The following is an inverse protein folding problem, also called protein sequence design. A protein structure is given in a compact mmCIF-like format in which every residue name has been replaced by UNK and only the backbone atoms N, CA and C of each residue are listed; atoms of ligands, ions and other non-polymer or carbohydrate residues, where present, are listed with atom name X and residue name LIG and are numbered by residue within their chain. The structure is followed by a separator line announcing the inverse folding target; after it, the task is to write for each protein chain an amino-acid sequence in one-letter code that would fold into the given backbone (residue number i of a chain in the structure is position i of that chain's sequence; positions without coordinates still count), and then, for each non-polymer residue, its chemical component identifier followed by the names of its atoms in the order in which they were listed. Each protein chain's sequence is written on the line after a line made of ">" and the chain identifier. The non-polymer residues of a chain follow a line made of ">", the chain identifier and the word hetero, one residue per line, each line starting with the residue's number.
data_IF_395877861810
#
_entry.id   IF_395877861810
#
_cell.length_a   1.000
_cell.length_b   1.000
_cell.length_c   1.000
_cell.angle_alpha   90.00
_cell.angle_beta   90.00
_cell.angle_gamma   90.00
#
_symmetry.space_group_name_H-M   'P 1'
#
loop_
_entity.id
_entity.type
_entity.pdbx_description
1 polymer ?
#
# COMPACT_ATOMS: atom_id res chain seq x y z
N UNK A 1 6.91 -19.26 3.17
CA UNK A 1 6.26 -19.14 2.05
C UNK A 1 6.33 -17.72 2.07
N UNK A 2 6.13 -16.79 1.11
CA UNK A 2 6.29 -15.26 1.27
C UNK A 2 4.64 -14.89 1.82
N UNK A 3 4.70 -14.08 2.19
CA UNK A 3 3.56 -13.13 2.67
C UNK A 3 3.78 -11.62 2.15
N UNK A 4 2.64 -11.55 1.25
CA UNK A 4 2.78 -10.07 1.04
C UNK A 4 1.99 -8.92 1.62
N UNK A 5 1.88 -7.98 2.10
CA UNK A 5 1.29 -6.84 2.46
C UNK A 5 1.03 -5.90 1.79
N UNK A 6 -0.38 -5.37 1.42
CA UNK A 6 -0.34 -4.76 0.13
C UNK A 6 -1.71 -3.21 0.58
N UNK A 7 -0.90 -2.24 0.78
CA UNK A 7 -1.45 -0.66 1.02
C UNK A 7 -1.69 0.16 0.22
N UNK A 8 -3.79 0.29 -0.25
CA UNK A 8 -4.01 0.64 -1.12
C UNK A 8 -5.39 1.87 -0.59
N UNK A 9 -5.58 2.92 -1.78
CA UNK A 9 -6.25 4.13 -1.04
C UNK A 9 -7.83 3.68 -2.08
N UNK A 10 -7.81 2.85 -3.07
CA UNK A 10 -8.79 2.51 -4.09
C UNK A 10 -9.12 1.01 -3.99
N UNK A 11 -10.59 1.10 -4.11
CA UNK A 11 -10.89 -0.21 -4.84
C UNK A 11 -9.96 -0.66 -5.78
N UNK A 12 -9.76 -0.22 -6.97
CA UNK A 12 -9.16 -0.33 -8.04
C UNK A 12 -7.55 -1.05 -8.19
N UNK A 13 -6.76 -0.19 -7.55
CA UNK A 13 -5.81 0.21 -6.40
C UNK A 13 -5.64 -1.47 -5.85
N UNK A 14 -6.58 -1.41 -5.17
CA UNK A 14 -6.39 -2.82 -3.78
C UNK A 14 -6.94 -3.93 -5.09
N UNK A 15 -7.97 -3.92 -5.90
CA UNK A 15 -8.20 -5.47 -6.89
C UNK A 15 -6.71 -5.73 -7.19
N UNK A 16 -5.56 -4.17 -8.02
CA UNK A 16 -5.07 -4.79 -8.71
C UNK A 16 -3.92 -5.19 -8.22
N UNK A 17 -3.52 -4.76 -6.93
CA UNK A 17 -2.19 -4.45 -6.56
C UNK A 17 -2.33 -6.45 -5.72
N UNK A 18 -3.79 -6.58 -5.34
CA UNK A 18 -3.82 -7.86 -4.86
C UNK A 18 -3.27 -9.25 -5.42
N UNK A 19 -3.94 -8.77 -6.57
CA UNK A 19 -3.95 -9.49 -8.01
C UNK A 19 -2.45 -10.02 -8.22
N UNK A 20 -1.62 -8.59 -8.35
CA UNK A 20 -0.06 -8.41 -8.42
C UNK A 20 0.62 -9.34 -7.60
N UNK A 21 0.51 -9.66 -6.01
CA UNK A 21 0.90 -9.86 -4.90
C UNK A 21 0.75 -11.46 -5.21
N UNK A 22 -0.06 -11.82 -5.59
CA UNK A 22 -0.66 -13.45 -5.49
C UNK A 22 0.61 -14.01 -6.78
N UNK A 23 1.10 -12.95 -7.32
CA UNK A 23 2.39 -13.64 -8.40
C UNK A 23 3.69 -13.70 -8.15
N UNK A 24 4.07 -13.02 -6.89
CA UNK A 24 4.95 -13.14 -5.61
C UNK A 24 4.83 -13.69 -3.97
N UNK A 25 3.30 -14.22 -4.01
CA UNK A 25 3.35 -14.26 -2.50
C UNK A 25 2.24 -15.27 -2.26
N UNK A 26 2.21 -15.91 -1.34
CA UNK A 26 1.61 -17.54 -1.10
C UNK A 26 0.25 -16.57 -0.16
N UNK A 27 0.20 -16.15 0.30
CA UNK A 27 -0.59 -15.19 1.47
C UNK A 27 -0.53 -13.47 1.09
N UNK A 28 -1.65 -12.80 0.96
CA UNK A 28 -2.13 -11.67 0.87
C UNK A 28 -2.69 -11.01 1.47
N UNK A 29 -2.55 -10.29 2.11
CA UNK A 29 -3.20 -9.24 3.44
C UNK A 29 -3.34 -8.07 3.17
N UNK A 30 -4.26 -7.14 2.35
CA UNK A 30 -4.60 -6.12 2.07
C UNK A 30 -5.07 -4.63 3.61
N UNK A 31 -4.07 -3.66 3.49
CA UNK A 31 -4.79 -2.53 4.19
C UNK A 31 -4.97 -1.07 3.65
N UNK A 32 -6.57 -0.67 3.83
CA UNK A 32 -6.92 0.33 3.87
C UNK A 32 -6.80 1.17 5.49
N UNK A 33 -6.36 2.49 4.61
CA UNK A 33 -6.88 3.39 5.93
C UNK A 33 -7.25 4.45 5.30
N UNK A 34 -8.48 4.75 6.13
CA UNK A 34 -9.11 6.25 5.54
C UNK A 34 -10.42 5.81 4.44
N UNK A 35 -10.20 5.01 4.16
CA UNK A 35 -11.29 5.06 2.65
C UNK A 35 -12.49 3.96 3.27
N UNK A 36 -13.22 2.92 2.34
CA UNK A 36 -13.78 1.68 3.00
C UNK A 36 -13.14 0.77 2.63
N UNK A 37 -13.25 -0.30 3.11
CA UNK A 37 -12.57 -1.70 3.22
C UNK A 37 -12.85 -2.82 1.99
N UNK A 38 -12.44 -2.46 1.80
CA UNK A 38 -12.13 -3.72 -0.07
C UNK A 38 -12.11 -5.21 0.61
N UNK A 39 -12.85 -6.04 -0.38
CA UNK A 39 -13.26 -7.43 0.25
C UNK A 39 -13.28 -8.35 -1.22
N UNK A 40 -13.26 -9.30 -1.12
CA UNK A 40 -12.97 -10.61 -2.24
C UNK A 40 -11.48 -10.22 -2.87
N UNK A 41 -10.71 -9.62 -2.45
CA UNK A 41 -9.20 -9.20 -3.24
C UNK A 41 -8.16 -10.02 -2.51
N UNK A 42 -8.49 -10.09 -1.43
CA UNK A 42 -7.34 -10.36 -0.69
C UNK A 42 -7.62 -11.57 0.37
N UNK A 43 -6.74 -12.50 1.21
CA UNK A 43 -6.94 -13.17 2.16
C UNK A 43 -7.70 -13.19 3.29
N UNK A 44 -7.47 -11.66 3.90
CA UNK A 44 -7.56 -10.70 5.33
C UNK A 44 -7.42 -9.21 4.39
N UNK A 45 -8.53 -8.19 4.52
CA UNK A 45 -8.51 -7.10 4.48
C UNK A 45 -8.29 -6.57 6.41
N UNK A 46 -7.28 -5.87 6.70
CA UNK A 46 -7.33 -4.73 7.82
C UNK A 46 -7.38 -3.53 7.10
N UNK A 47 -8.78 -2.75 8.04
CA UNK A 47 -9.24 -1.38 7.76
C UNK A 47 -8.95 -0.65 8.77
N UNK A 48 -8.52 0.60 8.99
CA UNK A 48 -8.22 1.55 9.85
C UNK A 48 -8.99 2.97 9.76
N UNK A 49 -10.26 3.07 10.14
CA UNK A 49 -10.83 4.03 10.34
C UNK A 49 -9.81 5.54 11.06
N UNK A 50 -9.92 6.13 9.73
CA UNK A 50 -9.19 7.43 10.23
C UNK A 50 -9.94 8.27 11.09
N UNK A 51 -9.81 9.46 11.74
CA UNK A 51 -11.17 10.34 12.33
C UNK A 51 -10.97 11.11 11.53
N UNK A 52 -11.90 12.08 11.60
CA UNK A 52 -12.64 13.10 10.90
C UNK A 52 -11.37 14.20 10.51
N UNK A 53 -10.85 14.62 11.68
CA UNK A 53 -9.80 15.65 11.95
C UNK A 53 -8.32 15.37 11.83
N UNK A 54 -8.06 13.77 11.43
CA UNK A 54 -6.84 13.38 11.33
C UNK A 54 -6.70 13.34 9.85
N UNK A 55 -5.30 13.51 9.78
CA UNK A 55 -5.43 12.77 8.09
C UNK A 55 -5.18 11.25 7.67
N UNK A 56 -4.97 10.94 6.73
CA UNK A 56 -4.50 9.38 6.04
C UNK A 56 -2.87 9.07 6.86
N UNK A 57 -1.62 9.79 6.85
CA UNK A 57 -0.96 9.87 6.65
C UNK A 57 -0.16 9.74 8.45
N UNK A 58 -1.60 10.18 9.38
CA UNK A 58 -1.39 10.24 10.74
C UNK A 58 -1.14 8.40 10.94
N UNK A 59 -2.03 7.79 10.34
CA UNK A 59 -2.25 6.12 10.63
C UNK A 59 -0.97 5.02 10.35
N UNK A 60 0.30 6.10 10.59
CA UNK A 60 1.26 5.22 9.73
C UNK A 60 1.65 4.09 11.48
N UNK A 61 1.42 4.63 12.37
CA UNK A 61 2.14 3.54 13.68
C UNK A 61 0.44 2.36 13.50
N UNK A 62 -0.47 2.32 13.26
CA UNK A 62 -1.61 1.71 12.98
C UNK A 62 -1.46 0.86 11.86
N UNK A 63 -0.85 1.25 10.92
CA UNK A 63 -0.05 0.69 9.87
C UNK A 63 1.12 -0.65 9.89
N UNK A 64 2.20 0.02 10.30
CA UNK A 64 3.22 -0.53 11.02
C UNK A 64 2.68 -1.84 11.93
N UNK A 65 1.80 -1.64 13.28
CA UNK A 65 1.21 -2.73 13.50
C UNK A 65 0.85 -3.54 13.02
N UNK A 66 -0.01 -3.31 11.69
CA UNK A 66 -0.71 -4.41 11.29
C UNK A 66 -0.03 -4.99 10.23
N UNK A 67 1.19 -4.63 9.94
CA UNK A 67 2.07 -5.14 9.07
C UNK A 67 3.16 -6.24 9.69
N UNK A 68 3.61 -5.53 11.09
CA UNK A 68 4.13 -7.01 12.02
C UNK A 68 3.29 -7.89 12.35
N UNK A 69 1.84 -7.75 12.47
CA UNK A 69 0.66 -8.97 12.93
C UNK A 69 0.94 -9.72 11.62
N UNK A 70 0.59 -9.48 10.36
CA UNK A 70 0.54 -10.08 9.27
C UNK A 70 1.39 -11.25 9.02
N UNK A 71 2.81 -10.75 9.89
CA UNK A 71 4.19 -11.70 9.35
C UNK A 71 4.60 -11.55 7.79
N UNK A 72 3.79 -10.95 7.14
CA UNK A 72 4.46 -10.23 5.91
C UNK A 72 6.23 -9.57 5.64
N UNK A 73 6.58 -10.37 4.45
CA UNK A 73 7.96 -9.72 4.16
C UNK A 73 8.26 -8.84 2.80
N UNK A 74 7.02 -8.91 2.20
CA UNK A 74 6.68 -8.12 1.05
C UNK A 74 5.36 -7.28 0.93
N UNK A 75 6.13 -5.90 1.04
CA UNK A 75 4.75 -4.65 0.14
C UNK A 75 4.27 -4.67 -0.72
N UNK A 76 3.41 -4.10 -1.75
CA UNK A 76 3.15 -3.79 -2.37
C UNK A 76 2.18 -2.51 -1.93
N UNK A 77 2.28 -1.70 -2.35
CA UNK A 77 1.92 -0.30 -2.39
C UNK A 77 1.21 0.49 -3.54
N UNK A 78 -0.01 1.30 -3.56
CA UNK A 78 -0.41 2.19 -4.35
C UNK A 78 0.23 3.70 -4.71
N UNK A 79 0.61 3.47 -6.04
CA UNK A 79 1.16 5.34 -5.94
C UNK A 79 0.53 6.41 -6.38
N UNK A 80 0.24 6.76 -4.83
CA UNK A 80 -0.41 7.85 -4.27
C UNK A 80 0.05 8.18 -3.07
N UNK A 81 -0.20 9.71 -2.82
CA UNK A 81 0.64 10.64 -1.81
C UNK A 81 0.27 9.86 -0.38
N UNK A 82 -0.52 9.64 0.04
CA UNK A 82 -1.16 8.97 1.31
C UNK A 82 -0.45 7.70 1.17
N UNK A 83 -0.19 6.83 0.48
CA UNK A 83 0.45 5.25 0.03
C UNK A 83 1.73 5.75 0.78
N UNK A 84 2.78 6.19 -1.00
CA UNK A 84 3.26 6.74 -0.67
C UNK A 84 4.09 7.31 0.96
N UNK A 85 3.53 8.32 1.62
CA UNK A 85 3.88 8.51 2.82
C UNK A 85 3.68 7.60 4.11
N UNK A 86 2.98 6.52 4.20
CA UNK A 86 2.71 5.71 4.71
C UNK A 86 4.09 4.53 4.64
N UNK A 87 3.92 4.11 3.42
CA UNK A 87 5.39 2.97 3.27
C UNK A 87 6.71 3.51 3.39
N UNK A 88 6.64 5.03 3.09
CA UNK A 88 8.63 5.74 3.56
C UNK A 88 8.55 5.37 4.86
N UNK A 89 6.99 5.80 5.95
CA UNK A 89 7.53 5.66 7.44
C UNK A 89 7.51 3.71 8.06
N UNK A 90 7.01 2.77 7.39
CA UNK A 90 7.03 1.97 7.35
C UNK A 90 8.22 1.49 6.85
N UNK A 91 9.41 1.97 5.92
CA UNK A 91 10.33 1.48 5.79
C UNK A 91 11.43 2.12 6.31
N UNK A 92 10.94 3.14 7.06
CA UNK A 92 12.21 3.57 7.85
C UNK A 92 12.15 3.12 8.97
N UNK A 93 11.01 2.67 9.58
CA UNK A 93 10.76 1.59 11.19
C UNK A 93 11.30 0.31 10.42
N UNK A 94 11.41 0.07 9.76
CA UNK A 94 11.93 -1.86 9.35
C UNK A 94 13.01 -1.68 8.49
N UNK A 95 13.61 -0.40 8.74
CA UNK A 95 15.08 -1.04 8.07
C UNK A 95 14.88 -1.21 6.27
N UNK A 96 14.18 -1.13 5.59
CA UNK A 96 13.47 -2.17 4.61
C UNK A 96 14.05 -0.93 3.35
N UNK A 97 14.25 -1.65 2.40
CA UNK A 97 14.44 -0.47 0.70
C UNK A 97 12.78 -0.90 0.37
N UNK A 98 12.93 0.58 -0.27
CA UNK A 98 11.82 0.71 -1.09
C UNK A 98 11.95 1.08 -2.41
N UNK A 99 11.73 0.54 -3.48
CA UNK A 99 11.78 1.01 -4.89
C UNK A 99 10.17 1.61 -5.45
N UNK A 100 10.39 2.94 -5.69
CA UNK A 100 9.21 3.65 -5.65
C UNK A 100 8.63 3.87 -7.48
N UNK A 101 7.76 3.69 -8.13
CA UNK A 101 7.06 3.82 -9.52
C UNK A 101 6.83 2.44 -10.18
N UNK A 102 7.40 1.74 -9.80
CA UNK A 102 7.03 0.50 -10.29
C UNK A 102 6.02 -0.05 -11.28
N UNK A 103 6.47 -0.16 -12.54
CA UNK A 103 5.97 -0.40 -13.71
C UNK A 103 6.07 -1.99 -14.44
N UNK A 104 7.07 -2.92 -13.52
CA UNK A 104 7.02 -4.07 -13.90
C UNK A 104 7.59 -4.86 -12.26
N UNK A 105 7.13 -6.26 -12.40
CA UNK A 105 7.83 -6.92 -11.09
C UNK A 105 7.73 -8.28 -11.47
N UNK A 106 9.06 -8.58 -11.34
CA UNK A 106 9.49 -10.45 -11.99
C UNK A 106 10.17 -10.64 -11.00
N UNK A 107 9.62 -11.58 -9.87
CA UNK A 107 10.09 -12.03 -8.33
C UNK A 107 10.36 -10.52 -7.24
N UNK A 108 11.48 -10.50 -7.04
CA UNK A 108 12.30 -8.98 -6.60
C UNK A 108 12.64 -8.08 -7.36
N UNK A 109 12.99 -8.50 -8.66
CA UNK A 109 13.35 -7.28 -9.59
C UNK A 109 12.26 -6.43 -9.96
N UNK A 110 12.74 -5.09 -9.91
CA UNK A 110 11.75 -4.04 -9.84
C UNK A 110 12.48 -3.66 -11.28
N UNK A 111 11.34 -2.79 -12.30
CA UNK A 111 11.72 -2.07 -13.30
C UNK A 111 10.94 -0.86 -12.95
N UNK A 112 11.22 0.54 -13.02
CA UNK A 112 10.71 1.94 -12.95
C UNK A 112 10.95 2.62 -14.19
N UNK A 113 10.30 3.76 -14.05
CA UNK A 113 10.37 4.58 -15.27
C UNK A 113 11.45 5.84 -14.67
N UNK A 114 11.97 6.18 -15.78
CA UNK A 114 13.45 7.33 -15.08
C UNK A 114 13.45 8.34 -16.25
N UNK A 115 14.08 9.48 -15.70
CA UNK A 115 14.15 11.28 -16.95
C UNK A 115 12.90 10.85 -17.68
N UNK A 116 11.88 10.74 -17.26
CA UNK A 116 10.53 11.48 -17.93
C UNK A 116 10.11 10.42 -18.83
N UNK A 117 10.71 8.96 -18.51
CA UNK A 117 10.57 8.03 -19.52
C UNK A 117 11.33 7.65 -20.55
N UNK A 118 12.46 8.12 -20.64
CA UNK A 118 13.53 7.97 -21.37
C UNK A 118 14.39 6.78 -21.03
N UNK A 119 14.56 6.53 -19.51
CA UNK A 119 15.41 5.11 -19.71
C UNK A 119 14.49 4.53 -18.17
N UNK A 120 14.93 2.99 -18.29
CA UNK A 120 14.17 2.34 -17.54
C UNK A 120 15.47 2.25 -16.52
N UNK A 121 14.72 1.83 -15.25
CA UNK A 121 16.17 1.32 -14.14
C UNK A 121 15.19 0.29 -13.74
N UNK A 122 16.28 -1.00 -13.65
CA UNK A 122 15.62 -2.05 -12.80
C UNK A 122 16.80 -2.26 -11.67
N UNK A 123 16.09 -2.78 -10.33
CA UNK A 123 16.31 -2.62 -9.27
C UNK A 123 16.05 -3.69 -8.54
N UNK A 124 17.08 -4.43 -7.28
CA UNK A 124 16.33 -5.68 -6.50
C UNK A 124 16.41 -4.97 -4.79
N UNK A 125 15.65 -5.38 -4.25
CA UNK A 125 16.00 -4.41 -2.12
C UNK A 125 17.04 -5.49 -1.66
N UNK A 126 17.55 -5.06 -1.31
CA UNK A 126 19.08 -5.87 -0.64
C UNK A 126 18.32 -5.76 0.76
N UNK A 127 17.43 -5.99 1.32
CA UNK A 127 16.76 -6.06 2.62
C UNK A 127 15.65 -7.10 2.75
N UNK A 128 15.82 -7.96 4.08
CA UNK A 128 14.84 -8.95 3.88
C UNK A 128 13.38 -8.78 3.91
N UNK A 129 12.61 -7.28 4.39
CA UNK A 129 11.78 -7.09 3.57
C UNK A 129 11.45 -6.09 2.79
N UNK A 130 10.58 -6.21 1.89
CA UNK A 130 10.88 -5.48 0.44
C UNK A 130 9.66 -4.43 0.30
N UNK A 131 10.13 -3.59 -0.13
CA UNK A 131 9.10 -2.92 -0.27
C UNK A 131 8.72 -1.82 -2.01
N UNK A 132 7.60 -1.97 -2.64
CA UNK A 132 7.70 -1.64 -3.99
C UNK A 132 6.29 -0.47 -3.83
N UNK A 133 6.06 0.79 -4.76
CA UNK A 133 5.05 1.62 -4.72
C UNK A 133 4.59 1.05 -6.11
N UNK A 134 3.62 0.65 -7.01
CA UNK A 134 3.61 0.52 -8.40
C UNK A 134 2.29 1.12 -8.55
N UNK A 135 2.79 1.27 -9.92
CA UNK A 135 1.64 2.67 -11.06
C UNK A 135 1.11 1.67 -10.75
N UNK A 136 -0.34 2.39 -11.30
CA UNK A 136 -1.35 1.83 -11.74
C UNK A 136 -1.79 1.39 -13.18
N UNK A 137 -2.34 0.50 -13.46
CA UNK A 137 -2.06 -0.23 -14.64
C UNK A 137 -0.84 -1.32 -14.71
N UNK A 138 -0.37 -1.66 -13.97
CA UNK A 138 0.70 -2.59 -13.78
C UNK A 138 0.03 -4.04 -13.68
N UNK A 139 -0.90 -4.61 -12.93
CA UNK A 139 -1.27 -6.09 -12.52
C UNK A 139 -2.76 -5.68 -13.49
N UNK A 140 -3.49 -6.93 -13.81
CA UNK A 140 -4.25 -7.35 -13.96
C UNK A 140 -5.80 -7.22 -12.61
N UNK A 141 -6.57 -5.72 -12.47
CA UNK A 141 -7.23 -6.03 -11.53
C UNK A 141 -8.65 -6.95 -11.55
N UNK A 142 -8.64 -7.16 -12.74
CA UNK A 142 -9.94 -8.67 -12.72
C UNK A 142 -9.16 -9.82 -12.60
N UNK A 143 -8.34 -10.17 -11.71
CA UNK A 143 -7.43 -11.32 -11.35
C UNK A 143 -7.60 -11.66 -9.88
N UNK A 144 -7.54 -10.41 -9.19
CA UNK A 144 -8.29 -10.16 -7.69
C UNK A 144 -9.14 -11.44 -7.46
N UNK A 145 -8.83 -11.98 -6.60
CA UNK A 145 -9.97 -12.94 -5.61
C UNK A 145 -9.46 -12.91 -4.19
N UNK A 146 -10.29 -13.43 -3.27
CA UNK A 146 -10.22 -13.23 -2.08
C UNK A 146 -11.12 -13.71 -0.94
N UNK A 147 -11.26 -13.57 0.06
CA UNK A 147 -12.26 -13.93 0.73
C UNK A 147 -13.00 -12.16 1.57
N UNK A 148 -14.23 -12.35 2.29
CA UNK A 148 -14.73 -10.55 3.00
C UNK A 148 -14.34 -10.84 4.31
N UNK A 149 -13.18 -11.40 4.71
CA UNK A 149 -12.74 -11.40 6.32
C UNK A 149 -12.25 -9.45 6.23
N UNK A 150 -12.69 -9.05 7.58
CA UNK A 150 -12.24 -7.91 7.91
C UNK A 150 -11.57 -7.51 9.06
N UNK A 151 -10.95 -7.24 9.30
CA UNK A 151 -10.07 -6.83 10.75
C UNK A 151 -10.33 -5.28 10.80
N UNK A 152 -11.18 -4.77 12.25
CA UNK A 152 -10.64 -3.43 12.35
C UNK A 152 -9.89 -3.43 13.11
N UNK A 153 -8.45 -2.63 12.53
CA UNK A 153 -7.37 -2.32 13.36
C UNK A 153 -7.52 -0.84 14.03
N UNK A 154 -7.11 -0.18 14.70
CA UNK A 154 -7.68 1.25 16.06
C UNK A 154 -6.15 1.88 15.49
N UNK A 155 -7.03 2.68 14.92
CA UNK A 155 -6.29 4.27 14.37
C UNK A 155 -5.67 4.55 16.12
N UNK A 156 -4.00 5.10 15.87
CA UNK A 156 -3.11 5.24 16.78
C UNK A 156 -2.72 6.73 16.31
N UNK A 157 -3.27 7.87 16.77
CA UNK A 157 -3.12 8.88 17.05
C UNK A 157 -1.08 9.27 16.77
N UNK A 158 -0.49 10.07 16.23
CA UNK A 158 1.01 10.79 16.28
C UNK A 158 1.14 11.31 17.61
N UNK A 159 2.19 11.75 18.37
CA UNK A 159 1.86 12.41 19.53
C UNK A 159 1.94 14.19 18.91
N UNK A 160 2.78 14.48 17.81
CA UNK A 160 2.17 15.13 16.88
C UNK A 160 2.20 15.09 15.22
N UNK A 161 0.41 15.11 15.77
CA UNK A 161 -0.46 14.68 14.67
C UNK A 161 -1.02 16.16 13.92
N UNK A 162 -1.34 15.89 12.46
CA UNK A 162 -1.53 17.18 11.74
C UNK A 162 -3.27 17.59 11.83
N UNK A 163 -3.72 18.43 12.31
CA UNK A 163 -5.03 18.90 12.33
C UNK A 163 -5.76 19.28 10.81
N UNK A 164 -6.52 18.13 10.24
CA UNK A 164 -7.42 18.95 9.25
C UNK A 164 -8.19 19.48 9.50
N UNK A 165 -8.67 21.30 9.60
CA UNK A 165 -9.14 21.85 10.05
C UNK A 165 -10.68 21.83 8.98
N UNK A 166 -10.33 21.52 7.98
CA UNK A 166 -11.31 21.74 6.56
C UNK A 166 -11.64 20.54 5.44
N UNK A 167 -12.17 21.38 4.47
CA UNK A 167 -12.17 20.39 2.90
C UNK A 167 -12.67 21.12 2.16
N UNK A 168 -12.85 21.71 1.32
CA UNK A 168 -13.63 22.30 0.32
C UNK A 168 -13.57 21.61 -1.04
N UNK A 169 -14.90 21.02 -1.44
CA UNK A 169 -14.59 20.05 -3.15
C UNK A 169 -14.24 21.50 -4.03
N UNK A 170 -13.31 21.26 -4.93
CA UNK A 170 -12.77 22.26 -5.83
C UNK A 170 -14.15 22.26 -7.15
N UNK A 171 -14.61 23.00 -7.42
CA UNK A 171 -15.32 23.13 -9.26
C UNK A 171 -14.94 22.13 -10.00
N UNK A 172 -15.90 21.56 -10.84
CA UNK A 172 -15.46 20.90 -12.21
C UNK A 172 -14.77 21.90 -12.93
N UNK A 173 -13.56 20.83 -13.30
CA UNK A 173 -11.96 21.50 -14.08
C UNK A 173 -13.02 21.96 -15.59
N UNK A 174 -13.69 22.81 -16.19
CA UNK A 174 -14.23 22.94 -17.28
C UNK A 174 -13.38 22.79 -18.52
#
# INVERSE_FOLDING_TARGET
>A
MAKAFVIAETENGARELCAGARSIADGVVLCIAGAPAVTGVADSCVHIDVPAGNVVDDAYASVIKAFDASGADVVLAEQTLHALSLVGRLAAAKGAAAIAGVTELDGDVASSMYFGGTGVRTAKPATDVKIYTVVAGTFDAAAATGTDAVEEVAFEAPAAAVVKTGSEALPPAS
#
